data_IF_394477290529
#
_entry.id   IF_394477290529
#
_cell.length_a   1.000
_cell.length_b   1.000
_cell.length_c   1.000
_cell.angle_alpha   90.00
_cell.angle_beta   90.00
_cell.angle_gamma   90.00
#
_symmetry.space_group_name_H-M   'P 1'
#
loop_
_entity.id
_entity.type
_entity.pdbx_description
1 polymer ?
#
# COMPACT_ATOMS: atom_id res chain seq x y z
N UNK A 1 4.72 11.32 -27.96
CA UNK A 1 6.32 10.21 -27.71
C UNK A 1 5.72 9.28 -27.24
N UNK A 2 5.58 8.17 -27.72
CA UNK A 2 4.48 6.65 -27.32
C UNK A 2 4.84 6.26 -26.19
N UNK A 3 4.32 5.97 -25.22
CA UNK A 3 4.04 5.80 -23.54
C UNK A 3 4.92 4.05 -23.82
N UNK A 4 5.93 3.67 -24.00
CA UNK A 4 6.16 2.19 -24.08
C UNK A 4 5.52 1.65 -23.12
N UNK A 5 4.57 0.33 -23.54
CA UNK A 5 3.77 -0.62 -22.50
C UNK A 5 4.72 -1.17 -21.24
N UNK A 6 4.45 -1.47 -20.46
CA UNK A 6 5.40 -1.76 -19.04
C UNK A 6 4.60 -3.10 -18.58
N UNK A 7 4.86 -4.20 -19.20
CA UNK A 7 4.31 -5.47 -18.75
C UNK A 7 4.47 -5.98 -17.66
N UNK A 8 3.35 -6.29 -16.69
CA UNK A 8 3.40 -7.08 -15.51
C UNK A 8 3.66 -5.84 -14.59
N UNK A 9 2.64 -4.89 -14.53
CA UNK A 9 3.16 -3.82 -13.61
C UNK A 9 2.01 -3.96 -12.48
N UNK A 10 2.02 -3.92 -11.19
CA UNK A 10 0.79 -4.49 -10.15
C UNK A 10 0.71 -2.71 -9.37
N UNK A 11 -0.42 -2.35 -9.38
CA UNK A 11 -0.68 -1.32 -7.67
C UNK A 11 -0.87 -1.79 -6.88
N UNK A 12 -0.01 -1.80 -6.13
CA UNK A 12 0.41 -2.80 -4.98
C UNK A 12 -0.79 -1.49 -3.75
N UNK A 13 -1.39 -0.47 -3.84
CA UNK A 13 -2.63 0.00 -3.08
C UNK A 13 -3.60 0.93 -4.08
N UNK A 14 -4.85 0.59 -3.64
CA UNK A 14 -5.63 0.98 -4.76
C UNK A 14 -7.07 1.44 -3.55
N UNK A 15 -8.49 2.48 -3.55
CA UNK A 15 -9.22 1.41 -3.25
C UNK A 15 -10.38 1.83 -3.73
N UNK A 16 -10.56 0.82 -4.66
CA UNK A 16 -11.77 0.43 -5.87
C UNK A 16 -13.34 0.73 -5.21
N UNK A 17 -13.28 1.32 -4.10
CA UNK A 17 -14.93 0.83 -3.40
C UNK A 17 -14.92 2.82 -3.13
N UNK A 18 -14.03 3.23 -3.03
CA UNK A 18 -13.84 4.97 -3.13
C UNK A 18 -14.63 5.71 -4.06
N UNK A 19 -15.12 6.93 -3.45
CA UNK A 19 -16.04 7.41 -4.64
C UNK A 19 -14.95 8.35 -5.90
N UNK A 20 -15.12 8.38 -6.62
CA UNK A 20 -14.48 8.41 -7.61
C UNK A 20 -13.84 7.54 -8.78
N UNK A 21 -13.90 6.08 -7.82
CA UNK A 21 -13.81 4.66 -8.81
C UNK A 21 -14.85 4.00 -9.04
N UNK A 22 -15.54 3.59 -7.79
CA UNK A 22 -17.07 2.59 -7.45
C UNK A 22 -17.66 2.82 -8.59
N UNK A 23 -18.04 3.93 -9.28
CA UNK A 23 -19.20 4.67 -9.97
C UNK A 23 -18.99 3.45 -11.20
N UNK A 24 -17.49 3.61 -11.76
CA UNK A 24 -17.14 3.11 -12.92
C UNK A 24 -16.14 2.25 -12.76
N UNK A 25 -16.35 1.56 -11.56
CA UNK A 25 -15.32 0.51 -11.22
C UNK A 25 -14.79 -0.49 -12.47
N UNK A 26 -15.25 -1.22 -13.44
CA UNK A 26 -15.60 -1.85 -14.62
C UNK A 26 -14.38 -1.08 -15.49
N UNK A 27 -14.97 0.26 -15.89
CA UNK A 27 -13.73 1.00 -16.80
C UNK A 27 -12.78 1.67 -16.14
N UNK A 28 -12.67 1.77 -14.90
CA UNK A 28 -11.16 1.90 -14.15
C UNK A 28 -10.62 0.59 -14.17
N UNK A 29 -11.21 -0.62 -13.97
CA UNK A 29 -10.21 -1.18 -13.94
C UNK A 29 -9.84 -1.95 -15.37
N UNK A 30 -10.37 -1.83 -16.60
CA UNK A 30 -10.65 -1.57 -18.06
C UNK A 30 -9.19 -0.57 -18.45
N UNK A 31 -9.55 0.50 -18.31
CA UNK A 31 -8.41 1.65 -18.12
C UNK A 31 -7.09 1.29 -18.13
N UNK A 32 -6.82 0.52 -16.55
CA UNK A 32 -5.46 0.08 -15.66
C UNK A 32 -4.89 -0.88 -16.95
N UNK A 33 -5.52 -2.21 -16.83
CA UNK A 33 -5.09 -2.71 -17.83
C UNK A 33 -4.84 -2.84 -18.78
N UNK A 34 -5.22 -1.74 -19.14
CA UNK A 34 -5.08 -1.41 -21.55
C UNK A 34 -3.70 -0.05 -20.76
N UNK A 35 -3.29 0.32 -19.80
CA UNK A 35 -2.49 1.10 -19.67
C UNK A 35 -0.93 0.00 -18.85
N UNK A 36 -1.31 -0.90 -18.88
CA UNK A 36 -0.24 -2.57 -18.96
C UNK A 36 -0.57 -2.39 -17.06
N UNK A 37 -1.00 -2.55 -16.22
CA UNK A 37 -1.71 -2.69 -14.71
C UNK A 37 -2.04 -4.31 -14.99
N UNK A 38 -1.36 -4.91 -14.39
CA UNK A 38 -1.62 -6.75 -14.43
C UNK A 38 -2.23 -7.37 -13.46
N UNK A 39 -2.32 -5.95 -11.84
CA UNK A 39 -2.94 -6.78 -11.01
C UNK A 39 -3.16 -5.32 -9.81
N UNK A 40 -3.88 -5.59 -9.38
CA UNK A 40 -4.41 -4.56 -8.34
C UNK A 40 -4.85 -5.11 -6.88
N UNK A 41 -3.74 -4.27 -5.73
CA UNK A 41 -4.42 -4.53 -4.01
C UNK A 41 -5.25 -3.97 -3.65
N UNK A 42 -6.82 -3.92 -3.91
CA UNK A 42 -7.74 -3.55 -3.19
C UNK A 42 -7.78 -3.40 -1.40
N UNK A 43 -7.85 -2.51 -1.25
CA UNK A 43 -7.34 -1.99 0.46
C UNK A 43 -8.83 -1.33 1.10
N UNK A 44 -8.84 -2.06 2.27
CA UNK A 44 -10.07 -1.77 3.34
C UNK A 44 -9.13 -0.93 4.39
N UNK A 45 -10.22 -0.05 4.60
CA UNK A 45 -9.78 1.20 5.60
C UNK A 45 -11.10 1.26 6.62
N UNK A 46 -11.99 -0.06 6.85
CA UNK A 46 -12.95 -0.42 8.00
C UNK A 46 -13.52 -1.30 7.79
N UNK A 47 -14.17 -2.12 9.01
CA UNK A 47 -14.52 -3.20 8.93
C UNK A 47 -16.08 -3.63 7.91
N UNK A 48 -16.63 -2.04 8.15
CA UNK A 48 -18.23 -2.46 7.43
C UNK A 48 -17.98 -2.40 5.68
N UNK A 49 -16.36 -2.16 5.19
CA UNK A 49 -16.42 -2.63 3.73
C UNK A 49 -15.57 -3.62 3.22
N UNK A 50 -14.96 -4.59 4.55
CA UNK A 50 -14.75 -5.90 4.08
C UNK A 50 -15.22 -6.75 3.36
N UNK A 51 -16.58 -7.02 3.24
CA UNK A 51 -17.09 -7.64 2.60
C UNK A 51 -17.16 -7.00 1.29
N UNK A 52 -17.60 -6.28 0.87
CA UNK A 52 -17.63 -5.08 -0.33
C UNK A 52 -16.14 -5.42 -1.12
N UNK A 53 -14.93 -5.21 -0.64
CA UNK A 53 -13.66 -4.75 -1.14
C UNK A 53 -13.27 -6.69 -1.27
N UNK A 54 -13.47 -7.46 -0.30
CA UNK A 54 -13.31 -8.72 -0.54
C UNK A 54 -14.31 -9.59 -1.87
N UNK A 55 -15.74 -8.88 -2.37
CA UNK A 55 -16.39 -9.41 -3.05
C UNK A 55 -15.79 -8.37 -4.43
N UNK A 56 -15.26 -7.63 -4.65
CA UNK A 56 -14.53 -6.76 -5.88
C UNK A 56 -13.57 -8.02 -6.46
N UNK A 57 -12.69 -8.42 -5.37
CA UNK A 57 -11.41 -9.09 -5.47
C UNK A 57 -11.71 -10.52 -5.63
N UNK A 58 -12.95 -10.94 -5.26
CA UNK A 58 -13.37 -12.45 -6.11
C UNK A 58 -14.03 -12.78 -7.39
N UNK A 59 -14.49 -11.14 -7.70
CA UNK A 59 -14.89 -11.10 -9.07
C UNK A 59 -14.24 -11.10 -9.90
N UNK A 60 -12.30 -10.65 -9.68
CA UNK A 60 -11.59 -10.15 -10.94
C UNK A 60 -10.50 -11.15 -10.60
N UNK A 61 -10.04 -11.48 -11.27
CA UNK A 61 -9.13 -12.65 -11.26
C UNK A 61 -7.44 -11.70 -10.82
N UNK A 62 -7.46 -10.85 -11.02
CA UNK A 62 -6.61 -9.65 -11.01
C UNK A 62 -6.24 -8.73 -10.10
N UNK A 63 -7.57 -9.09 -9.44
CA UNK A 63 -7.85 -8.20 -7.63
C UNK A 63 -7.44 -9.17 -6.63
N UNK A 64 -7.07 -8.65 -5.64
CA UNK A 64 -6.59 -8.88 -4.18
C UNK A 64 -6.90 -8.27 -3.33
N UNK A 65 -7.03 -8.86 -2.03
CA UNK A 65 -7.84 -7.72 -0.84
C UNK A 65 -6.94 -7.67 0.18
N UNK A 66 -6.99 -6.36 1.10
CA UNK A 66 -6.96 -6.56 2.67
C UNK A 66 -7.31 -6.12 2.89
N UNK A 67 -7.87 -6.48 4.70
CA UNK A 67 -8.90 -6.05 5.66
C UNK A 67 -8.07 -5.54 6.70
N UNK A 68 -8.51 -4.21 7.08
CA UNK A 68 -7.86 -3.44 8.09
C UNK A 68 -8.76 -2.47 8.67
N UNK A 69 -7.73 -1.62 9.57
CA UNK A 69 -8.33 -0.01 10.10
C UNK A 69 -7.57 0.49 9.98
N UNK A 70 -7.85 1.65 9.06
CA UNK A 70 -7.08 2.87 9.03
C UNK A 70 -6.80 3.48 10.23
N UNK A 71 -5.91 4.60 10.88
CA UNK A 71 -5.90 5.31 12.04
C UNK A 71 -7.26 6.19 11.82
N UNK A 72 -7.88 6.61 11.15
CA UNK A 72 -8.78 7.73 11.27
C UNK A 72 -10.43 7.13 11.70
N UNK A 73 -9.68 5.88 11.85
CA UNK A 73 -11.39 5.31 12.23
C UNK A 73 -11.04 4.30 13.40
N UNK A 74 -9.86 4.42 14.05
CA UNK A 74 -9.52 3.63 15.04
C UNK A 74 -10.36 3.86 16.57
N UNK A 75 -11.08 4.92 16.50
CA UNK A 75 -12.02 4.87 17.90
C UNK A 75 -13.73 4.13 17.63
N UNK A 76 -13.66 4.15 16.29
CA UNK A 76 -14.59 3.24 15.95
C UNK A 76 -15.14 2.14 16.25
N UNK A 77 -13.77 1.68 16.11
CA UNK A 77 -13.36 0.36 15.96
C UNK A 77 -12.13 -0.15 17.49
N UNK A 78 -12.26 0.88 18.28
CA UNK A 78 -11.39 0.46 19.88
C UNK A 78 -11.80 -0.88 20.25
N UNK A 79 -12.91 -1.46 20.57
CA UNK A 79 -13.44 -3.26 20.66
C UNK A 79 -12.64 -3.56 19.63
N UNK A 80 -12.47 -3.73 18.33
CA UNK A 80 -12.19 -4.90 17.35
C UNK A 80 -11.02 -5.25 18.09
N UNK A 81 -11.45 -6.91 18.09
CA UNK A 81 -10.61 -8.15 18.35
C UNK A 81 -9.52 -8.75 17.28
N UNK A 82 -8.38 -9.20 17.70
CA UNK A 82 -7.78 -10.05 16.72
C UNK A 82 -8.31 -11.00 16.04
N UNK A 83 -9.26 -11.69 16.34
CA UNK A 83 -10.21 -12.66 15.87
C UNK A 83 -11.12 -12.30 14.97
N UNK A 84 -11.65 -11.29 14.74
CA UNK A 84 -12.45 -10.77 13.52
C UNK A 84 -11.60 -10.75 12.47
N UNK A 85 -10.37 -9.95 12.81
CA UNK A 85 -9.43 -9.70 11.57
C UNK A 85 -8.67 -11.21 10.98
N UNK A 86 -8.64 -12.16 11.98
CA UNK A 86 -8.11 -13.53 11.62
C UNK A 86 -9.17 -13.92 10.62
N UNK A 87 -10.47 -14.07 10.78
CA UNK A 87 -11.38 -14.79 10.66
C UNK A 87 -11.68 -14.26 8.95
N UNK A 88 -11.72 -12.93 8.71
CA UNK A 88 -11.61 -12.02 7.00
C UNK A 88 -10.46 -12.33 6.65
N UNK A 89 -9.68 -12.78 7.13
CA UNK A 89 -7.93 -12.93 6.30
C UNK A 89 -7.96 -14.27 5.84
N UNK A 90 -9.16 -15.10 6.38
CA UNK A 90 -8.75 -16.87 5.81
C UNK A 90 -9.08 -16.90 4.31
N UNK A 91 -10.28 -15.96 3.61
CA UNK A 91 -10.79 -15.80 2.30
C UNK A 91 -9.34 -15.51 1.54
N UNK A 92 -9.88 -16.32 0.67
CA UNK A 92 -8.09 -16.90 -0.32
C UNK A 92 -8.04 -15.63 -1.25
N UNK A 93 -8.90 -14.26 -1.28
CA UNK A 93 -8.82 -13.33 -1.83
C UNK A 93 -7.81 -12.21 -0.77
N UNK A 94 -8.11 -12.24 0.21
CA UNK A 94 -7.33 -11.64 1.14
C UNK A 94 -5.85 -12.38 1.47
N UNK A 95 -4.73 -11.52 0.87
CA UNK A 95 -3.64 -11.32 1.22
C UNK A 95 -2.96 -10.54 1.83
N UNK A 96 -3.37 -9.36 2.59
CA UNK A 96 -2.58 -8.51 3.67
C UNK A 96 -3.44 -7.96 4.36
N UNK A 97 -2.81 -7.76 5.91
CA UNK A 97 -3.95 -7.28 6.89
C UNK A 97 -3.54 -5.52 7.12
N UNK A 98 -4.33 -4.98 6.71
CA UNK A 98 -3.99 -3.39 6.76
C UNK A 98 -5.56 -2.40 5.58
N UNK A 99 -5.31 -1.55 5.91
CA UNK A 99 -4.32 -0.49 5.90
C UNK A 99 -4.49 -0.42 7.78
N UNK A 100 -3.15 -0.08 7.99
CA UNK A 100 -3.32 0.75 9.18
C UNK A 100 -2.31 0.64 9.91
N UNK A 101 -2.21 1.51 10.88
CA UNK A 101 -1.01 2.35 11.49
C UNK A 101 -1.31 3.59 12.31
N UNK A 102 -0.22 4.90 11.98
CA UNK A 102 -0.79 5.94 12.80
C UNK A 102 -0.88 7.12 11.94
N UNK A 103 -1.13 8.00 12.49
CA UNK A 103 -1.38 9.34 11.58
C UNK A 103 -2.26 10.43 12.58
N UNK A 104 -1.32 11.87 12.68
CA UNK A 104 -0.62 12.38 13.93
C UNK A 104 -0.94 13.83 13.07
N UNK A 105 -1.11 14.13 12.10
CA UNK A 105 -1.50 15.01 11.13
C UNK A 105 -3.15 15.20 11.16
N UNK A 106 -4.24 14.43 10.64
CA UNK A 106 -5.28 14.46 10.79
C UNK A 106 -5.83 14.46 12.61
N UNK A 107 -5.61 13.66 13.26
CA UNK A 107 -6.24 13.38 14.48
C UNK A 107 -7.33 13.03 14.72
N UNK A 108 -8.23 12.18 13.90
CA UNK A 108 -9.44 12.12 13.51
C UNK A 108 -9.79 10.58 14.60
N UNK A 109 -8.70 10.12 15.38
CA UNK A 109 -8.77 9.17 16.32
C UNK A 109 -7.68 9.34 17.22
N UNK A 110 -8.06 9.15 18.81
CA UNK A 110 -7.06 9.36 20.00
C UNK A 110 -5.88 8.60 19.41
N UNK A 111 -4.82 8.96 20.04
CA UNK A 111 -3.21 8.64 19.39
C UNK A 111 -3.33 7.48 20.28
N UNK A 112 -3.74 7.20 21.27
CA UNK A 112 -3.59 5.87 22.05
C UNK A 112 -4.62 4.33 21.35
N UNK A 113 -5.36 5.16 21.12
CA UNK A 113 -6.35 3.76 20.20
C UNK A 113 -5.95 3.68 18.92
N UNK A 114 -5.42 4.83 17.93
CA UNK A 114 -4.40 4.26 17.40
C UNK A 114 -3.35 3.27 17.58
N UNK A 115 -2.76 3.48 18.25
CA UNK A 115 -1.67 2.72 18.83
C UNK A 115 -1.82 1.74 19.23
N UNK A 116 -2.69 0.84 19.75
CA UNK A 116 -3.20 0.02 20.23
C UNK A 116 -4.14 -1.19 19.12
N UNK A 117 -4.77 -0.26 18.07
CA UNK A 117 -5.40 -0.77 17.03
C UNK A 117 -4.01 -1.40 16.43
N UNK A 118 -2.79 -0.27 16.30
CA UNK A 118 -1.85 -0.75 15.09
C UNK A 118 -1.20 -2.15 15.68
N UNK A 119 -0.72 -2.41 16.79
CA UNK A 119 -0.64 -3.32 17.81
C UNK A 119 -1.31 -4.67 17.46
N UNK A 120 -2.31 -4.28 17.53
CA UNK A 120 -3.73 -5.59 17.13
C UNK A 120 -3.24 -6.18 15.74
N UNK A 121 -3.56 -5.50 15.04
CA UNK A 121 -2.63 -5.90 13.37
C UNK A 121 -1.60 -6.49 13.20
N UNK A 122 -0.82 -5.95 14.28
CA UNK A 122 0.67 -6.68 13.52
C UNK A 122 0.46 -7.64 14.61
N UNK A 123 -0.19 -8.01 15.42
CA UNK A 123 -0.74 -9.69 16.21
C UNK A 123 -1.06 -10.48 15.33
N UNK A 124 -2.18 -10.09 14.04
CA UNK A 124 -2.21 -10.85 13.43
C UNK A 124 -1.51 -11.08 12.24
N UNK A 125 -0.73 -10.20 11.87
CA UNK A 125 0.21 -10.03 10.46
C UNK A 125 1.06 -11.55 10.74
N UNK A 126 1.35 -10.94 12.26
CA UNK A 126 2.57 -12.60 12.74
C UNK A 126 1.67 -13.49 12.72
N UNK A 127 0.88 -13.76 13.32
CA UNK A 127 -0.35 -15.13 13.80
C UNK A 127 -0.62 -15.36 12.11
N UNK A 128 -0.63 -14.89 11.15
CA UNK A 128 -1.09 -15.23 9.90
C UNK A 128 -0.48 -15.34 9.01
N UNK A 129 0.74 -14.92 9.16
CA UNK A 129 1.94 -14.69 8.34
C UNK A 129 1.56 -13.59 6.98
N UNK A 130 0.70 -13.07 7.56
CA UNK A 130 -0.11 -11.91 6.02
C UNK A 130 0.88 -10.65 6.47
N UNK A 131 1.48 -9.90 4.98
CA UNK A 131 1.91 -8.67 5.28
C UNK A 131 1.30 -7.71 5.85
N UNK A 132 1.46 -6.85 6.50
CA UNK A 132 0.82 -5.74 7.20
C UNK A 132 1.21 -4.26 6.05
N UNK A 133 0.28 -3.83 5.99
CA UNK A 133 0.23 -2.66 5.22
C UNK A 133 0.12 -1.34 5.95
N UNK A 134 0.98 -0.34 6.90
CA UNK A 134 1.02 0.48 7.27
C UNK A 134 0.84 1.83 6.65
N UNK A 135 0.44 2.78 7.09
CA UNK A 135 0.09 3.87 7.24
C UNK A 135 0.80 4.58 8.06
N UNK A 136 1.60 5.61 7.83
CA UNK A 136 2.19 6.52 8.65
C UNK A 136 2.49 8.29 8.35
N UNK A 137 2.03 9.06 9.17
CA UNK A 137 1.63 10.63 8.60
C UNK A 137 2.16 11.17 10.24
N UNK A 138 3.03 12.12 10.10
CA UNK A 138 3.60 12.72 11.37
C UNK A 138 3.56 11.66 12.24
N UNK A 139 3.95 10.67 11.98
CA UNK A 139 4.26 9.33 13.64
C UNK A 139 5.40 8.38 13.20
N UNK A 140 6.27 8.98 12.66
CA UNK A 140 7.57 8.29 12.38
C UNK A 140 8.07 7.80 13.53
N UNK A 141 8.48 8.39 14.74
CA UNK A 141 8.85 7.87 16.01
C UNK A 141 8.17 7.14 15.98
N UNK A 142 6.59 7.09 17.04
CA UNK A 142 6.09 6.12 17.03
C UNK A 142 5.90 5.02 16.27
N UNK A 143 6.19 5.29 14.71
CA UNK A 143 5.56 3.76 14.17
C UNK A 143 6.90 3.24 13.73
N UNK A 144 8.48 3.93 14.17
CA UNK A 144 9.61 2.73 14.11
C UNK A 144 9.66 2.03 15.22
N UNK A 145 9.44 2.80 16.47
CA UNK A 145 9.52 2.14 17.78
C UNK A 145 8.20 1.15 17.83
N UNK A 146 7.46 1.41 17.67
CA UNK A 146 6.03 -0.03 17.66
C UNK A 146 6.70 -1.06 16.88
N UNK A 147 6.96 -0.57 15.84
CA UNK A 147 7.60 -1.59 14.82
C UNK A 147 8.57 -2.46 15.23
N UNK A 148 9.79 -1.81 15.98
CA UNK A 148 10.67 -2.66 16.18
C UNK A 148 10.58 -3.20 18.04
N UNK A 149 9.51 -2.57 18.11
CA UNK A 149 9.19 -3.20 19.54
C UNK A 149 8.40 -4.80 19.41
N UNK A 150 7.50 -4.75 18.44
CA UNK A 150 7.09 -6.02 18.20
C UNK A 150 7.81 -6.52 17.14
N UNK A 151 8.89 -6.49 16.21
CA UNK A 151 9.58 -7.53 16.02
C UNK A 151 10.25 -8.26 16.66
N UNK A 152 10.66 -7.45 17.57
CA UNK A 152 11.30 -8.74 19.10
C UNK A 152 10.61 -9.99 19.32
N UNK A 153 9.48 -9.49 19.12
CA UNK A 153 8.16 -10.23 19.83
C UNK A 153 8.07 -11.51 18.72
N UNK A 154 8.12 -11.65 17.66
CA UNK A 154 8.35 -12.31 16.56
C UNK A 154 8.13 -11.33 15.05
N UNK A 155 8.92 -12.40 14.13
CA UNK A 155 9.21 -11.24 13.03
C UNK A 155 7.77 -11.51 12.14
N UNK A 156 7.55 -10.40 11.02
CA UNK A 156 6.20 -10.21 11.04
C UNK A 156 6.76 -9.57 8.86
N UNK A 157 6.50 -9.92 8.15
CA UNK A 157 6.36 -9.19 6.74
C UNK A 157 5.34 -7.93 6.81
N UNK A 158 6.00 -7.11 6.73
CA UNK A 158 5.60 -5.80 6.67
C UNK A 158 5.92 -4.53 4.81
N UNK A 159 4.92 -3.74 5.12
CA UNK A 159 4.96 -2.63 3.54
C UNK A 159 5.21 -1.06 4.37
N UNK A 160 5.64 -0.12 4.52
CA UNK A 160 5.07 1.42 4.85
C UNK A 160 4.41 1.72 3.11
N UNK A 161 3.25 2.03 2.83
CA UNK A 161 2.64 2.07 1.72
C UNK A 161 2.68 3.89 1.48
N UNK A 162 2.11 4.14 0.82
CA UNK A 162 2.40 5.73 0.56
C UNK A 162 3.57 6.28 0.78
N UNK A 163 5.22 6.67 0.85
CA UNK A 163 5.93 6.42 1.54
C UNK A 163 6.18 8.24 1.38
N UNK A 164 6.42 8.85 2.58
CA UNK A 164 6.37 10.67 2.08
C UNK A 164 7.45 10.89 3.73
N UNK A 165 7.90 10.09 4.53
CA UNK A 165 8.65 10.04 5.31
C UNK A 165 10.04 10.77 5.10
N UNK A 166 10.88 10.60 6.32
CA UNK A 166 11.92 11.15 6.40
C UNK A 166 13.44 9.72 6.02
N UNK A 167 14.34 10.42 5.36
CA UNK A 167 15.30 9.30 5.13
C UNK A 167 15.63 8.64 6.11
N UNK A 168 16.02 8.99 7.13
CA UNK A 168 16.00 8.37 8.70
C UNK A 168 15.11 7.14 9.25
N UNK A 169 13.91 7.92 8.91
CA UNK A 169 13.00 6.62 9.01
C UNK A 169 12.67 5.22 8.04
N UNK A 170 13.47 5.82 6.07
CA UNK A 170 13.61 4.87 5.72
C UNK A 170 14.19 3.56 5.39
N UNK A 171 15.73 4.36 6.25
CA UNK A 171 16.68 3.18 6.47
C UNK A 171 16.34 2.40 8.01
N UNK A 172 15.90 3.00 8.77
CA UNK A 172 14.89 2.09 10.22
C UNK A 172 14.54 1.04 9.26
N UNK A 173 13.20 1.61 8.62
CA UNK A 173 12.26 0.49 8.27
C UNK A 173 12.72 -0.56 7.53
N UNK A 174 13.65 -0.53 6.19
CA UNK A 174 14.72 -0.71 5.87
C UNK A 174 15.67 -2.09 6.32
N UNK A 175 16.12 -1.62 7.83
CA UNK A 175 17.13 -2.60 8.69
C UNK A 175 15.85 -3.51 8.99
N UNK A 176 14.98 -2.96 9.61
CA UNK A 176 14.03 -4.26 9.76
C UNK A 176 13.31 -5.27 8.87
N UNK A 177 13.85 -5.16 7.35
CA UNK A 177 13.71 -5.93 6.67
C UNK A 177 12.01 -5.32 5.94
N UNK A 178 11.49 -4.40 6.33
CA UNK A 178 10.11 -3.79 5.75
C UNK A 178 10.69 -3.77 4.13
N UNK A 179 9.09 -3.79 3.72
CA UNK A 179 9.31 -2.82 2.32
C UNK A 179 9.13 -1.62 2.39
N UNK A 180 9.05 -0.96 0.82
CA UNK A 180 8.69 0.89 1.10
C UNK A 180 7.62 0.58 -0.38
N UNK A 181 6.75 1.25 -0.38
CA UNK A 181 5.90 1.58 -1.84
C UNK A 181 5.41 3.32 -1.95
N UNK A 182 5.76 3.74 -2.84
CA UNK A 182 6.04 4.36 -3.73
C UNK A 182 4.77 5.06 -4.95
N UNK A 183 4.55 6.26 -4.29
CA UNK A 183 2.67 6.49 -4.90
C UNK A 183 3.29 7.80 -5.81
N UNK A 184 2.25 8.61 -6.65
CA UNK A 184 1.98 9.25 -7.31
C UNK A 184 2.61 10.83 -6.36
N UNK A 185 3.26 11.26 -5.29
CA UNK A 185 3.43 12.35 -4.18
C UNK A 185 5.21 12.52 -5.03
N UNK A 186 5.67 10.69 -5.49
CA UNK A 186 7.23 11.17 -5.55
C UNK A 186 7.65 12.17 -7.55
N UNK A 187 6.62 11.80 -7.85
CA UNK A 187 6.54 12.69 -9.29
C UNK A 187 6.22 14.16 -8.75
N UNK A 188 6.27 14.62 -7.67
CA UNK A 188 5.91 15.82 -7.40
C UNK A 188 6.54 16.97 -7.28
N UNK A 189 6.47 18.12 -8.03
CA UNK A 189 8.08 19.21 -8.10
C UNK A 189 8.85 19.58 -6.72
N UNK A 190 8.09 19.22 -5.86
CA UNK A 190 8.31 19.90 -4.68
C UNK A 190 9.04 18.56 -3.74
N UNK A 191 8.63 17.29 -3.82
CA UNK A 191 9.01 16.20 -3.60
C UNK A 191 10.59 15.78 -3.80
N UNK A 192 11.38 17.01 -3.34
CA UNK A 192 13.09 16.60 -3.72
C UNK A 192 13.26 15.39 -2.93
N UNK A 193 13.29 15.60 -1.29
CA UNK A 193 14.15 14.88 -0.71
C UNK A 193 13.38 13.29 -0.91
N UNK A 194 12.10 13.29 -1.34
CA UNK A 194 11.32 12.24 -1.35
C UNK A 194 11.55 10.71 -2.53
N UNK A 195 12.08 12.17 -3.52
CA UNK A 195 13.07 11.50 -5.40
C UNK A 195 14.39 11.13 -4.53
N UNK A 196 15.20 11.97 -3.97
CA UNK A 196 16.20 11.33 -3.39
C UNK A 196 16.40 10.23 -2.71
N UNK A 197 15.70 9.46 -1.69
CA UNK A 197 14.90 8.17 -0.73
C UNK A 197 14.60 7.15 -2.12
N UNK A 198 13.41 7.31 -2.76
CA UNK A 198 13.09 6.44 -3.64
C UNK A 198 14.41 6.36 -4.57
N UNK A 199 15.98 7.12 -5.22
CA UNK A 199 16.54 6.61 -5.80
C UNK A 199 17.84 5.37 -4.85
N UNK A 200 17.50 5.73 -3.42
CA UNK A 200 18.55 4.58 -2.67
C UNK A 200 18.31 3.66 -2.32
N UNK A 201 16.41 3.26 -1.83
CA UNK A 201 15.92 2.38 -1.80
C UNK A 201 16.52 0.77 -2.36
N UNK A 202 16.66 -0.15 -1.59
CA UNK A 202 17.19 -1.23 -2.42
C UNK A 202 15.77 -2.37 -3.38
N UNK A 203 16.68 -1.88 -4.85
CA UNK A 203 15.42 -2.81 -5.61
C UNK A 203 14.69 -3.90 -5.24
N UNK A 204 15.35 -4.85 -4.48
CA UNK A 204 14.56 -5.67 -3.96
C UNK A 204 13.71 -5.35 -2.85
N UNK A 205 13.49 -4.03 -2.64
CA UNK A 205 12.58 -3.82 -1.08
C UNK A 205 11.61 -2.46 -1.67
N UNK A 206 11.60 -2.41 -2.62
CA UNK A 206 10.83 -1.57 -3.68
C UNK A 206 9.36 -1.94 -4.30
N UNK A 207 8.21 -1.11 -4.16
CA UNK A 207 6.99 -1.35 -4.24
C UNK A 207 6.83 0.43 -5.39
N UNK A 208 5.80 0.12 -5.96
CA UNK A 208 5.41 1.43 -6.53
C UNK A 208 3.44 1.25 -6.73
N UNK A 209 2.96 2.00 -6.36
CA UNK A 209 1.34 2.17 -6.18
C UNK A 209 0.61 3.46 -7.05
N UNK A 210 -0.57 3.55 -6.83
CA UNK A 210 -1.45 5.09 -6.68
C UNK A 210 -1.85 5.77 -5.22
N UNK A 211 -2.63 5.02 -4.17
CA UNK A 211 -3.32 5.15 -3.54
C UNK A 211 -4.93 5.90 -4.13
N UNK A 212 -5.14 5.40 -5.19
CA UNK A 212 -6.28 5.84 -5.63
C UNK A 212 -7.62 6.00 -5.21
N UNK A 213 -8.27 6.91 -4.77
CA UNK A 213 -8.41 8.01 -5.87
C UNK A 213 -7.54 9.64 -5.75
N UNK A 214 -7.20 8.73 -4.93
CA UNK A 214 -5.85 10.51 -4.10
C UNK A 214 -4.66 9.98 -4.90
N UNK A 215 -3.70 11.46 -4.90
CA UNK A 215 -2.40 11.99 -5.37
C UNK A 215 -1.93 11.26 -6.45
N UNK A 216 -2.98 11.57 -7.48
CA UNK A 216 -2.95 11.34 -8.94
C UNK A 216 -1.50 12.22 -9.26
N UNK A 217 -0.46 11.15 -9.99
CA UNK A 217 0.83 11.65 -10.39
C UNK A 217 0.76 12.51 -11.48
N UNK A 218 1.91 13.32 -11.58
CA UNK A 218 2.49 13.73 -12.90
C UNK A 218 2.27 12.89 -14.44
N UNK A 219 1.65 13.46 -15.31
CA UNK A 219 0.85 14.86 -15.68
C UNK A 219 -0.72 14.89 -15.08
N UNK A 220 -1.38 13.73 -14.51
CA UNK A 220 -2.51 14.39 -13.95
C UNK A 220 -3.46 14.38 -13.04
N UNK A 221 -2.21 15.66 -12.33
CA UNK A 221 -2.56 16.23 -10.81
C UNK A 221 -3.60 17.06 -11.01
N UNK A 222 -4.45 16.94 -9.80
CA UNK A 222 -6.30 17.60 -10.25
C UNK A 222 -7.12 16.93 -10.40
N UNK A 223 -7.10 15.44 -11.24
CA UNK A 223 -7.76 14.54 -11.82
C UNK A 223 -8.00 13.88 -10.46
N UNK A 224 -8.96 12.80 -10.17
CA UNK A 224 -9.40 11.74 -9.82
C UNK A 224 -7.97 10.74 -10.12
N UNK A 225 -7.04 9.98 -8.86
CA UNK A 225 -6.37 9.19 -9.44
C UNK A 225 -6.71 7.90 -9.30
N UNK A 226 -6.34 7.43 -10.78
CA UNK A 226 -6.79 5.80 -11.25
C UNK A 226 -5.41 4.83 -11.12
N UNK A 227 -5.80 3.82 -10.62
CA UNK A 227 -4.93 2.45 -10.50
C UNK A 227 -3.95 2.55 -12.29
N UNK A 228 -4.39 3.00 -13.61
CA UNK A 228 -3.71 3.32 -14.49
C UNK A 228 -2.68 3.79 -14.20
N UNK A 229 -2.56 5.12 -13.61
CA UNK A 229 -1.79 6.02 -13.36
C UNK A 229 -0.31 5.73 -12.81
N UNK A 230 -0.65 4.49 -11.77
CA UNK A 230 1.09 3.36 -11.20
C UNK A 230 1.83 3.35 -12.53
N UNK A 231 1.66 3.49 -13.49
CA UNK A 231 2.45 3.48 -14.83
C UNK A 231 3.37 4.55 -15.08
N UNK A 232 2.79 6.04 -14.49
CA UNK A 232 3.44 7.45 -14.38
C UNK A 232 4.17 7.09 -13.45
N UNK A 233 4.05 6.73 -12.35
CA UNK A 233 4.60 6.40 -11.17
C UNK A 233 6.03 5.60 -11.35
N UNK A 234 5.38 4.53 -12.09
CA UNK A 234 7.01 3.45 -11.73
C UNK A 234 7.81 4.04 -12.98
N UNK A 235 7.75 5.15 -14.47
CA UNK A 235 8.30 5.83 -15.19
C UNK A 235 8.99 6.65 -14.09
N UNK A 236 8.35 7.38 -13.50
CA UNK A 236 9.00 8.82 -12.57
C UNK A 236 10.34 8.24 -12.01
N UNK A 237 10.00 7.12 -11.26
CA UNK A 237 11.07 6.79 -10.18
C UNK A 237 11.84 5.67 -11.18
N UNK A 238 11.85 5.22 -12.33
CA UNK A 238 12.70 4.47 -13.15
C UNK A 238 13.76 5.58 -13.42
N UNK A 239 13.15 6.77 -14.43
CA UNK A 239 14.25 7.74 -14.82
C UNK A 239 14.91 8.15 -13.29
N UNK A 240 14.82 8.37 -12.17
CA UNK A 240 15.64 8.67 -11.07
C UNK A 240 16.16 7.56 -10.35
N UNK A 241 16.53 6.43 -10.85
CA UNK A 241 16.85 5.26 -10.73
C UNK A 241 17.92 5.06 -11.66
N UNK A 242 17.76 5.67 -13.08
CA UNK A 242 18.55 5.42 -14.19
C UNK A 242 18.50 4.31 -14.99
N UNK A 243 17.33 3.42 -14.46
CA UNK A 243 16.60 2.03 -15.07
C UNK A 243 16.01 1.99 -15.99
N UNK A 244 15.43 1.22 -17.08
CA UNK A 244 14.97 0.99 -18.09
C UNK A 244 13.09 0.92 -17.02
N UNK A 245 11.75 1.42 -17.36
CA UNK A 245 10.87 1.14 -16.98
C UNK A 245 10.37 0.14 -16.52
N UNK A 246 10.54 -0.79 -17.28
CA UNK A 246 10.61 -2.27 -17.84
C UNK A 246 10.60 -3.06 -16.59
N UNK A 247 12.20 -2.59 -16.54
CA UNK A 247 13.09 -3.65 -15.56
C UNK A 247 12.48 -3.38 -13.90
N UNK A 248 12.10 -1.61 -14.15
CA UNK A 248 11.59 -1.41 -12.82
C UNK A 248 9.71 -1.91 -12.56
N UNK A 249 9.19 -2.00 -13.72
CA UNK A 249 7.60 -2.70 -13.43
C UNK A 249 8.47 -4.25 -13.31
N UNK A 250 9.40 -5.48 -13.67
CA UNK A 250 9.08 -6.47 -13.37
C UNK A 250 10.19 -6.55 -11.99
N UNK A 251 10.86 -5.78 -11.61
CA UNK A 251 11.33 -6.01 -10.37
C UNK A 251 10.38 -5.36 -9.33
N UNK A 252 9.95 -4.51 -9.37
CA UNK A 252 8.61 -4.37 -8.42
C UNK A 252 7.73 -5.22 -8.38
N UNK A 253 7.22 -6.26 -9.87
CA UNK A 253 6.58 -7.21 -9.45
C UNK A 253 6.70 -8.75 -9.25
N UNK A 254 8.14 -8.54 -9.06
CA UNK A 254 8.90 -9.70 -8.43
C UNK A 254 8.67 -9.62 -7.08
N UNK A 255 8.58 -7.90 -5.89
CA UNK A 255 8.95 -7.80 -4.96
C UNK A 255 7.44 -8.07 -4.75
N UNK A 256 6.62 -7.40 -5.38
CA UNK A 256 4.51 -8.02 -4.40
C UNK A 256 4.37 -9.14 -4.45
N UNK A 257 4.86 -10.44 -5.14
CA UNK A 257 5.04 -11.81 -5.26
C UNK A 257 5.31 -12.46 -4.12
N UNK A 258 6.67 -11.50 -3.66
CA UNK A 258 7.88 -12.17 -2.78
C UNK A 258 6.89 -11.86 -1.38
N UNK A 259 6.47 -10.50 -1.62
CA UNK A 259 6.04 -9.98 0.15
C UNK A 259 4.40 -10.81 0.38
N UNK A 260 3.39 -11.05 -0.68
CA UNK A 260 2.22 -11.07 -0.88
C UNK A 260 2.24 -12.71 -1.10
N UNK A 261 3.12 -13.46 -0.53
CA UNK A 261 3.27 -14.84 -0.70
C UNK A 261 1.72 -15.68 -1.09
N UNK A 262 0.65 -14.79 -0.40
CA UNK A 262 -0.81 -15.84 -0.71
C UNK A 262 -1.18 -15.12 -2.03
N UNK A 263 -0.65 -14.73 -2.81
CA UNK A 263 -1.14 -14.16 -4.35
C UNK A 263 -0.85 -14.67 -5.13
N UNK A 264 -1.28 -15.94 -5.53
CA UNK A 264 -1.39 -16.27 -7.23
C UNK A 264 -1.14 -15.51 -7.95
N UNK A 265 -0.19 -15.95 -8.44
CA UNK A 265 0.51 -15.26 -9.43
C UNK A 265 -0.52 -15.83 -11.04
#
# INVERSE_FOLDING_TARGET
MGYGYIPMLIDSHCHLEYKGLVEDQQGVLARARAAGISGFLNISTRQREWDQVIATAAREPDVWASVGIHPHEADAHADLGAAALIAASEHPKVIAVGETGLDYYYEHSERATQQALFRTHIAVARATGLPLIVHTRDAEEDTAAIIAEEMEKGAFPALIHCFTASANFARQMLELGLTISLSGIVTFKNAKDLQAIAAEIPEDRLLVETDAPFLAPIPHRGQVCEPGFTADTARFVAGLRGVEPEALGEATTRNFFRLFTKASA
#
